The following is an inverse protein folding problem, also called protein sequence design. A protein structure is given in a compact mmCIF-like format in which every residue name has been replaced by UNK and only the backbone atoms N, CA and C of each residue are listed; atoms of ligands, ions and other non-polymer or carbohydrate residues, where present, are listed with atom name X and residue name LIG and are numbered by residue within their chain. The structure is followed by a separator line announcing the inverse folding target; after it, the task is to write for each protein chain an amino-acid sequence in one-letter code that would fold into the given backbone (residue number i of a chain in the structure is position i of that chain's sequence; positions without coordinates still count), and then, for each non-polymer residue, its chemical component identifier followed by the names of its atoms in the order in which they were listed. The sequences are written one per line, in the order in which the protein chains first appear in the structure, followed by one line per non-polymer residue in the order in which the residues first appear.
data_IF_001385861799
#
_entry.id   IF_001385861799
#
_cell.length_a   1.000
_cell.length_b   1.000
_cell.length_c   1.000
_cell.angle_alpha   90.00
_cell.angle_beta   90.00
_cell.angle_gamma   90.00
#
_symmetry.space_group_name_H-M   'P 1'
#
loop_
_entity.id
_entity.type
_entity.pdbx_description
1 polymer ?
#
# COMPACT_ATOMS: atom_id res chain seq x y z
N UNK A 1 -17.62 -6.62 12.03
CA UNK A 1 -17.93 -5.49 11.23
C UNK A 1 -17.26 -4.40 11.19
N UNK A 2 -16.59 -4.03 12.09
CA UNK A 2 -15.25 -2.94 12.56
C UNK A 2 -13.93 -3.22 11.83
N UNK A 3 -13.68 -4.55 11.71
CA UNK A 3 -13.13 -5.17 10.82
C UNK A 3 -12.94 -4.49 9.04
N UNK A 4 -14.05 -4.90 8.78
CA UNK A 4 -14.21 -4.47 7.23
C UNK A 4 -13.75 -3.11 7.21
N UNK A 5 -14.41 -2.09 8.20
CA UNK A 5 -14.33 -0.52 8.06
C UNK A 5 -12.74 0.01 8.37
N UNK A 6 -12.66 -0.77 9.26
CA UNK A 6 -11.13 -0.34 9.47
C UNK A 6 -10.46 -0.69 8.50
N UNK A 7 -10.37 -1.64 7.57
CA UNK A 7 -9.12 -2.56 6.59
C UNK A 7 -9.96 -1.51 5.36
N UNK A 8 -11.23 -1.09 5.09
CA UNK A 8 -12.10 0.00 4.22
C UNK A 8 -11.08 1.57 4.11
N UNK A 9 -10.99 1.95 5.90
CA UNK A 9 -10.37 2.93 5.71
C UNK A 9 -8.62 3.13 5.79
N UNK A 10 -7.74 1.91 6.03
CA UNK A 10 -6.71 1.68 5.49
C UNK A 10 -5.92 1.84 4.31
N UNK A 11 -7.08 1.05 3.46
CA UNK A 11 -6.98 1.08 2.49
C UNK A 11 -6.62 2.79 1.84
N UNK A 12 -7.93 3.77 1.99
CA UNK A 12 -8.08 5.06 1.85
C UNK A 12 -6.72 5.80 1.65
N UNK A 13 -6.68 5.53 2.91
CA UNK A 13 -4.89 6.15 3.72
C UNK A 13 -4.30 6.16 2.65
N UNK A 14 -4.06 4.91 2.14
CA UNK A 14 -2.89 4.34 1.91
C UNK A 14 -3.36 4.44 0.24
N UNK A 15 -4.07 4.64 0.22
CA UNK A 15 -4.51 5.10 -1.47
C UNK A 15 -3.84 6.52 -1.40
N UNK A 16 -4.39 7.32 -0.78
CA UNK A 16 -4.36 8.48 -0.90
C UNK A 16 -2.55 9.28 -0.66
N UNK A 17 -1.75 8.29 0.22
CA UNK A 17 -0.44 8.40 0.17
C UNK A 17 0.50 7.71 -1.18
N UNK A 18 -0.13 6.81 -1.97
CA UNK A 18 0.55 6.39 -2.53
C UNK A 18 -0.45 7.43 -4.32
N UNK A 19 -1.04 7.87 -3.98
CA UNK A 19 -1.73 9.68 -5.18
C UNK A 19 -0.58 10.11 -5.46
N UNK A 20 0.30 10.61 -4.39
CA UNK A 20 1.35 11.16 -4.23
C UNK A 20 2.91 10.80 -4.48
N UNK A 21 2.91 9.09 -4.55
CA UNK A 21 3.72 9.04 -5.32
C UNK A 21 3.43 8.42 -6.83
N UNK A 22 2.40 8.81 -6.86
CA UNK A 22 1.48 8.23 -8.62
C UNK A 22 2.36 9.63 -9.12
N UNK A 23 1.57 10.89 -8.46
CA UNK A 23 1.91 11.80 -9.18
C UNK A 23 3.25 12.08 -9.43
N UNK A 24 3.97 12.19 -8.43
CA UNK A 24 5.69 12.04 -8.76
C UNK A 24 6.18 11.32 -9.96
N UNK A 25 5.68 10.14 -9.81
CA UNK A 25 6.08 9.21 -11.33
C UNK A 25 5.90 9.68 -12.68
N UNK A 26 4.21 9.89 -12.28
CA UNK A 26 3.86 10.78 -13.91
C UNK A 26 4.08 11.96 -14.37
N UNK A 27 4.58 13.25 -13.54
CA UNK A 27 5.07 14.38 -13.59
C UNK A 27 6.63 14.65 -13.35
N UNK A 28 7.60 14.12 -12.45
CA UNK A 28 9.06 14.06 -11.98
C UNK A 28 9.73 12.91 -12.71
N UNK A 29 8.94 12.00 -12.97
CA UNK A 29 10.01 10.92 -13.37
C UNK A 29 9.71 10.43 -14.69
N UNK A 30 9.16 11.33 -15.77
CA UNK A 30 9.00 11.07 -17.31
C UNK A 30 10.06 10.86 -18.09
N UNK A 31 11.32 11.21 -17.39
CA UNK A 31 12.42 10.91 -18.62
C UNK A 31 13.17 9.51 -17.75
N UNK A 32 12.87 8.73 -16.97
CA UNK A 32 13.51 7.41 -16.80
C UNK A 32 13.16 6.59 -17.81
N UNK A 33 14.10 6.04 -18.66
CA UNK A 33 14.19 5.41 -20.03
C UNK A 33 12.35 4.19 -19.96
N UNK A 34 12.23 3.65 -18.94
CA UNK A 34 11.72 2.40 -18.68
C UNK A 34 10.05 3.30 -18.38
N UNK A 35 9.64 4.38 -18.25
CA UNK A 35 8.57 4.85 -18.17
C UNK A 35 7.97 5.60 -19.73
N UNK A 36 9.19 5.88 -20.58
CA UNK A 36 9.60 6.40 -22.03
C UNK A 36 8.73 5.24 -22.79
N UNK A 37 10.14 3.96 -22.31
CA UNK A 37 9.22 2.71 -23.34
C UNK A 37 8.21 2.44 -23.09
N UNK A 38 7.07 2.10 -22.06
CA UNK A 38 6.04 1.95 -21.81
C UNK A 38 4.99 2.75 -21.70
N UNK A 39 5.45 3.71 -22.09
CA UNK A 39 4.37 4.88 -21.74
C UNK A 39 4.62 5.71 -23.28
N UNK A 40 3.49 5.97 -24.57
CA UNK A 40 4.03 6.64 -25.34
C UNK A 40 4.14 8.36 -25.42
N UNK A 41 4.96 8.69 -25.48
CA UNK A 41 5.60 10.12 -25.29
C UNK A 41 4.25 11.20 -25.61
N UNK A 42 3.46 10.67 -26.63
CA UNK A 42 2.19 11.74 -26.75
C UNK A 42 1.47 11.70 -26.65
N UNK A 43 1.47 11.07 -25.21
CA UNK A 43 0.40 10.90 -24.10
C UNK A 43 0.76 12.14 -22.94
N UNK A 44 -0.44 12.81 -22.83
CA UNK A 44 -0.67 13.72 -21.99
C UNK A 44 -0.50 13.38 -20.54
N UNK A 45 0.16 14.03 -19.55
CA UNK A 45 0.28 13.19 -18.25
C UNK A 45 -0.97 12.90 -17.28
N UNK A 46 -1.87 14.48 -17.18
CA UNK A 46 -3.46 13.89 -16.82
C UNK A 46 -3.62 13.02 -17.18
N UNK A 47 -3.77 12.94 -18.22
CA UNK A 47 -4.76 11.00 -19.49
C UNK A 47 -3.94 10.04 -18.89
N UNK A 48 -2.95 10.13 -18.56
CA UNK A 48 -2.56 8.47 -17.66
C UNK A 48 -2.83 8.92 -15.89
N UNK A 49 -2.55 9.84 -15.46
CA UNK A 49 -2.69 10.15 -14.17
C UNK A 49 -3.94 9.62 -13.69
N UNK A 50 -5.30 9.95 -14.04
CA UNK A 50 -6.34 9.58 -13.88
C UNK A 50 -6.81 7.69 -13.91
N UNK A 51 -6.61 7.31 -14.98
CA UNK A 51 -6.71 5.50 -14.61
C UNK A 51 -6.01 4.88 -13.63
N UNK A 52 -3.99 5.41 -13.69
CA UNK A 52 -3.56 5.14 -12.54
C UNK A 52 -3.82 5.09 -11.49
N UNK A 53 -4.15 6.73 -11.16
CA UNK A 53 -4.65 6.70 -8.97
C UNK A 53 -6.12 6.36 -9.61
N UNK A 54 -7.61 6.30 -9.97
CA UNK A 54 -8.06 5.37 -10.15
C UNK A 54 -7.91 3.98 -9.90
N UNK A 55 -7.45 3.61 -10.54
CA UNK A 55 -6.59 2.03 -10.35
C UNK A 55 -6.20 1.62 -8.73
N UNK A 56 -5.25 2.49 -8.61
CA UNK A 56 -4.18 2.39 -7.22
C UNK A 56 -5.85 2.50 -5.79
N UNK A 57 -6.60 3.75 -6.17
CA UNK A 57 -7.58 3.51 -4.93
C UNK A 57 -8.10 2.34 -5.05
N UNK A 58 -8.78 2.18 -6.20
CA UNK A 58 -9.79 0.72 -5.91
C UNK A 58 -8.82 -0.37 -5.42
N UNK A 59 -7.44 -0.55 -6.23
CA UNK A 59 -6.32 -1.81 -5.43
C UNK A 59 -6.38 -1.40 -4.17
N UNK A 60 -5.90 -0.57 -3.40
CA UNK A 60 -5.93 -0.14 -1.92
C UNK A 60 -6.67 -0.38 -1.42
N UNK A 61 -8.06 -0.01 -1.90
CA UNK A 61 -9.67 -0.38 -0.85
C UNK A 61 -9.49 -2.01 -0.81
N UNK A 62 -9.66 -2.83 -2.23
CA UNK A 62 -9.43 -4.21 -2.12
C UNK A 62 -8.97 -4.72 -0.96
N UNK A 63 -7.11 -4.24 -1.12
CA UNK A 63 -6.36 -4.85 -0.20
C UNK A 63 -6.66 -4.54 0.96
N UNK A 64 -7.57 -3.73 1.59
CA UNK A 64 -7.43 -3.41 2.79
C UNK A 64 -8.41 -4.32 3.05
N UNK A 65 -9.73 -4.27 2.15
CA UNK A 65 -10.86 -5.56 2.37
C UNK A 65 -10.42 -6.82 2.69
N UNK A 66 -9.49 -7.90 1.68
CA UNK A 66 -8.90 -8.85 1.53
C UNK A 66 -8.35 -8.50 3.26
N UNK A 67 -7.26 -8.07 3.31
CA UNK A 67 -6.68 -7.80 4.72
C UNK A 67 -7.39 -7.97 5.93
N UNK A 68 -8.42 -7.01 6.09
CA UNK A 68 -9.50 -7.11 7.21
C UNK A 68 -10.27 -8.85 7.10
N UNK A 69 -10.52 -9.43 6.13
CA UNK A 69 -11.28 -10.42 5.68
C UNK A 69 -10.52 -11.59 6.27
N UNK A 70 -9.14 -11.88 6.34
CA UNK A 70 -8.33 -12.65 6.69
C UNK A 70 -8.04 -12.54 7.96
N UNK A 71 -8.14 -11.58 8.52
CA UNK A 71 -7.74 -11.21 9.96
C UNK A 71 -8.83 -11.61 10.34
N UNK A 72 -10.28 -11.11 10.27
CA UNK A 72 -11.71 -11.73 10.79
C UNK A 72 -11.57 -13.32 10.71
N UNK A 73 -11.18 -14.17 9.79
CA UNK A 73 -11.46 -15.67 9.49
C UNK A 73 -10.11 -16.42 9.94
N UNK A 74 -9.20 -16.03 9.83
CA UNK A 74 -8.05 -16.47 10.44
C UNK A 74 -8.20 -16.22 12.10
N UNK A 75 -9.06 -15.34 12.69
CA UNK A 75 -9.44 -15.30 14.51
C UNK A 75 -7.87 -14.67 14.84
N UNK A 76 -7.78 -13.57 14.21
CA UNK A 76 -5.95 -13.33 14.75
C UNK A 76 -6.38 -11.99 15.74
N UNK A 77 -7.14 -11.77 15.94
CA UNK A 77 -7.77 -11.13 17.41
C UNK A 77 -7.22 -12.13 18.60
N UNK A 78 -7.45 -13.66 18.48
CA UNK A 78 -7.58 -14.29 19.36
C UNK A 78 -5.90 -14.18 19.63
N UNK A 79 -4.85 -14.33 19.25
CA UNK A 79 -3.56 -14.58 18.98
C UNK A 79 -2.90 -14.15 19.79
N UNK A 80 -1.95 -14.12 20.18
CA UNK A 80 -0.74 -13.67 20.88
C UNK A 80 0.00 -12.36 20.08
N UNK A 81 -0.23 -11.07 21.36
CA UNK A 81 0.12 -9.66 21.13
C UNK A 81 1.42 -10.48 20.89
N UNK A 82 2.38 -8.79 19.68
CA UNK A 82 3.46 -9.04 19.86
C UNK A 82 3.75 -7.86 18.87
N UNK A 83 5.19 -7.14 18.77
CA UNK A 83 5.48 -6.13 18.54
C UNK A 83 4.51 -4.72 18.91
N UNK A 84 3.64 -4.64 20.11
CA UNK A 84 2.70 -3.72 20.34
C UNK A 84 1.19 -4.12 19.40
N UNK A 85 1.38 -4.76 18.65
CA UNK A 85 -0.07 -5.05 17.80
C UNK A 85 -0.76 -6.00 18.45
N UNK A 86 -2.26 -6.12 18.54
CA UNK A 86 -2.91 -7.73 18.84
C UNK A 86 -2.54 -8.75 18.07
N UNK A 87 -1.55 -8.65 16.60
CA UNK A 87 -1.57 -10.18 16.19
C UNK A 87 -0.23 -9.65 15.56
N UNK A 88 0.84 -10.82 16.59
CA UNK A 88 2.34 -10.69 15.81
C UNK A 88 2.61 -11.33 14.59
N UNK A 89 1.26 -12.24 13.82
CA UNK A 89 1.30 -13.33 12.72
C UNK A 89 0.49 -12.20 11.59
N UNK A 90 -0.09 -11.56 11.84
CA UNK A 90 -0.79 -10.48 10.82
C UNK A 90 0.44 -9.29 10.97
N UNK A 91 1.42 -8.70 11.48
CA UNK A 91 1.88 -7.78 11.63
C UNK A 91 3.32 -8.32 10.46
N UNK A 92 3.73 -9.52 10.81
CA UNK A 92 4.40 -10.08 10.50
C UNK A 92 4.40 -9.95 9.05
N UNK A 93 3.40 -10.73 8.88
CA UNK A 93 2.75 -10.61 6.80
C UNK A 93 2.55 -9.10 6.35
N UNK A 94 1.73 -8.39 6.95
CA UNK A 94 1.78 -6.77 6.66
C UNK A 94 3.20 -6.52 6.43
N UNK A 95 4.28 -6.76 7.01
CA UNK A 95 6.16 -6.42 7.33
C UNK A 95 6.44 -6.69 5.40
N UNK A 96 5.96 -8.31 5.57
CA UNK A 96 6.82 -8.72 4.34
C UNK A 96 5.99 -8.81 2.79
N UNK A 97 4.47 -8.23 3.09
CA UNK A 97 4.00 -7.54 2.04
C UNK A 97 4.22 -6.43 1.65
N UNK A 98 4.39 -5.62 2.11
CA UNK A 98 5.12 -4.36 2.33
C UNK A 98 6.75 -4.04 1.76
N UNK A 99 7.65 -5.03 1.95
CA UNK A 99 9.02 -4.69 2.35
C UNK A 99 9.24 -5.46 1.24
N UNK A 100 8.37 -6.93 0.62
CA UNK A 100 8.91 -7.50 -0.49
C UNK A 100 8.82 -6.82 -2.20
N UNK A 101 7.70 -6.00 -2.14
CA UNK A 101 7.71 -5.21 -3.72
C UNK A 101 8.97 -4.24 -3.50
N UNK A 102 8.60 -3.19 -1.91
CA UNK A 102 9.84 -2.42 -1.74
C UNK A 102 11.21 -2.69 -2.24
N UNK A 103 11.63 -3.80 -1.85
CA UNK A 103 12.76 -4.55 -1.90
C UNK A 103 12.96 -4.99 -3.74
N UNK A 104 11.97 -5.51 -4.45
CA UNK A 104 11.88 -5.87 -5.84
C UNK A 104 12.31 -4.59 -6.69
N UNK A 105 11.45 -3.54 -6.40
CA UNK A 105 11.69 -2.19 -6.95
C UNK A 105 12.52 -1.14 -6.18
N UNK A 106 13.29 -1.52 -5.28
CA UNK A 106 14.49 -0.74 -4.80
C UNK A 106 15.74 -1.21 -6.10
N UNK A 107 15.75 -2.76 -6.43
CA UNK A 107 16.89 -3.24 -7.06
C UNK A 107 16.86 -2.91 -8.36
N UNK A 108 15.38 -2.87 -9.03
CA UNK A 108 15.38 -1.94 -10.00
C UNK A 108 15.15 -0.91 -10.77
N UNK A 109 14.97 -0.25 -9.81
CA UNK A 109 14.82 1.33 -9.40
C UNK A 109 15.74 2.29 -8.18
N UNK A 110 16.80 2.03 -7.81
CA UNK A 110 17.58 2.33 -6.88
C UNK A 110 17.49 3.71 -6.50
N UNK A 111 17.23 4.78 -7.59
CA UNK A 111 17.44 6.28 -7.54
C UNK A 111 15.40 6.58 -6.39
N UNK A 112 14.73 5.76 -6.64
CA UNK A 112 13.06 5.94 -6.34
C UNK A 112 13.33 5.46 -4.83
N UNK A 113 14.06 4.97 -4.02
CA UNK A 113 14.45 3.84 -2.95
C UNK A 113 13.69 4.55 -1.84
N UNK A 114 13.51 5.85 -1.50
CA UNK A 114 12.60 6.94 -0.76
C UNK A 114 11.53 6.88 -0.68
N UNK A 115 10.97 6.56 -2.43
CA UNK A 115 9.87 6.58 -2.36
C UNK A 115 9.12 4.91 -1.89
N UNK A 116 9.52 4.17 -2.19
CA UNK A 116 9.66 2.89 -1.53
C UNK A 116 9.30 2.72 -0.13
N UNK A 117 10.63 3.47 0.41
CA UNK A 117 10.15 3.82 1.85
C UNK A 117 9.18 4.27 2.28
N UNK A 118 8.84 5.61 2.03
CA UNK A 118 7.98 6.09 2.47
C UNK A 118 6.43 5.95 2.06
N UNK A 119 6.71 4.48 1.26
CA UNK A 119 4.56 4.03 1.10
C UNK A 119 5.03 2.88 2.02
N UNK A 120 6.05 1.81 2.35
CA UNK A 120 6.10 1.01 3.03
C UNK A 120 6.29 1.42 4.20
N UNK A 121 6.24 2.24 4.98
CA UNK A 121 6.01 2.75 6.27
C UNK A 121 4.64 2.97 6.55
N UNK A 122 3.98 3.70 6.16
CA UNK A 122 2.61 3.71 5.96
C UNK A 122 1.74 2.54 5.84
N UNK A 123 2.18 1.70 4.77
CA UNK A 123 1.58 0.44 4.50
C UNK A 123 1.80 -0.63 6.07
N UNK A 124 2.98 -0.67 6.57
CA UNK A 124 3.16 -1.33 7.58
C UNK A 124 2.61 -0.54 9.37
N UNK A 125 2.42 0.45 9.17
CA UNK A 125 1.52 1.40 10.63
C UNK A 125 -0.05 0.73 10.04
N UNK A 126 -0.39 1.37 8.53
CA UNK A 126 -1.86 1.38 8.66
C UNK A 126 -2.51 -0.12 8.53
N UNK A 127 -1.82 -1.24 7.75
CA UNK A 127 -1.98 -2.66 8.14
C UNK A 127 -1.71 -3.36 8.91
N UNK A 128 -0.60 -3.09 9.57
CA UNK A 128 0.54 -4.17 10.90
C UNK A 128 -0.39 -3.13 11.95
N UNK A 129 -0.53 -2.12 12.06
CA UNK A 129 -1.07 -1.18 13.67
C UNK A 129 -2.27 -1.20 13.65
N UNK A 130 -2.50 -0.12 12.73
CA UNK A 130 -4.14 0.76 13.02
C UNK A 130 -5.03 -0.45 12.91
N UNK A 131 -5.09 -1.37 11.68
CA UNK A 131 -6.12 -2.28 11.42
C UNK A 131 -6.37 -3.02 13.01
N UNK A 132 -5.50 -3.50 13.24
CA UNK A 132 -5.55 -4.73 14.38
C UNK A 132 -6.14 -3.73 15.51
N UNK A 133 -5.99 -2.75 15.57
CA UNK A 133 -6.30 -2.02 16.80
C UNK A 133 -7.72 -1.54 16.66
N UNK A 134 -8.45 -1.15 15.40
CA UNK A 134 -9.37 -0.52 14.96
C UNK A 134 -10.39 -2.00 15.01
N UNK A 135 -9.98 -2.90 14.74
CA UNK A 135 -11.03 -4.24 14.71
C UNK A 135 -11.32 -5.31 15.46
N UNK A 136 -10.35 -5.00 16.91
CA UNK A 136 -10.24 -5.66 18.28
C UNK A 136 -11.10 -4.65 19.30
N UNK A 137 -11.48 -3.40 18.96
CA UNK A 137 -12.49 -3.14 19.75
C UNK A 137 -14.03 -3.41 18.61
#
# INVERSE_FOLDING_TARGET
MEALVAGAIAGYVMAMLTSVAVAYVVFGARDAEVVERWIARDVSGPILFIPILTGSVLAWVFVGLVAAIIYEVADLGAQPDGLGSPSAAFTIVAVVFSVAPALLLGIVWPRLWWMWVGLGLPCVGLFGWLLPHLAGR
#
